data_IF_473242503674
#
_entry.id   IF_473242503674
#
_cell.length_a   1.000
_cell.length_b   1.000
_cell.length_c   1.000
_cell.angle_alpha   90.00
_cell.angle_beta   90.00
_cell.angle_gamma   90.00
#
_symmetry.space_group_name_H-M   'P 1'
#
loop_
_entity.id
_entity.type
_entity.pdbx_description
1 polymer ?
#
# COMPACT_ATOMS: atom_id res chain seq x y z
N UNK A 1 30.54 -40.08 15.22
CA UNK A 1 30.31 -38.92 13.99
C UNK A 1 28.67 -38.83 14.04
N UNK A 2 27.85 -39.84 14.32
CA UNK A 2 26.09 -39.82 14.80
C UNK A 2 25.50 -38.51 15.31
N UNK A 3 26.15 -38.63 16.18
CA UNK A 3 25.88 -37.60 17.42
C UNK A 3 26.01 -36.21 16.58
N UNK A 4 26.94 -35.70 16.41
CA UNK A 4 27.27 -34.58 15.76
C UNK A 4 26.70 -33.96 14.64
N UNK A 5 26.03 -35.11 13.72
CA UNK A 5 25.18 -34.77 13.06
C UNK A 5 23.81 -34.43 13.48
N UNK A 6 23.29 -35.42 14.56
CA UNK A 6 21.92 -34.79 15.52
C UNK A 6 21.83 -33.25 15.77
N UNK A 7 22.91 -32.86 16.16
CA UNK A 7 23.38 -31.57 16.81
C UNK A 7 22.93 -30.56 15.79
N UNK A 8 23.51 -31.10 15.06
CA UNK A 8 23.34 -30.08 13.38
C UNK A 8 22.01 -29.92 12.96
N UNK A 9 21.76 -30.89 12.98
CA UNK A 9 19.97 -30.70 12.20
C UNK A 9 18.94 -30.72 13.62
N UNK A 10 19.42 -30.75 14.35
CA UNK A 10 18.37 -30.19 15.41
C UNK A 10 18.92 -28.17 15.52
N UNK A 11 19.83 -27.82 15.45
CA UNK A 11 20.15 -26.25 15.54
C UNK A 11 19.46 -25.75 14.21
N UNK A 12 19.36 -26.49 12.98
CA UNK A 12 18.98 -25.49 11.96
C UNK A 12 17.14 -25.65 12.33
N UNK A 13 16.94 -26.65 12.84
CA UNK A 13 15.16 -26.86 12.71
C UNK A 13 15.23 -25.57 13.85
N UNK A 14 15.74 -25.19 14.88
CA UNK A 14 15.42 -23.83 16.20
C UNK A 14 15.35 -22.66 15.11
N UNK A 15 16.15 -22.62 14.09
CA UNK A 15 16.20 -21.28 13.28
C UNK A 15 15.41 -20.85 12.56
N UNK A 16 14.71 -21.74 11.96
CA UNK A 16 13.81 -21.57 11.65
C UNK A 16 12.27 -21.46 11.91
N UNK A 17 12.11 -21.87 13.51
CA UNK A 17 11.04 -22.00 14.11
C UNK A 17 10.86 -20.08 14.67
N UNK A 18 12.31 -19.78 14.77
CA UNK A 18 12.05 -17.92 15.33
C UNK A 18 11.89 -17.37 14.23
N UNK A 19 12.13 -17.69 13.14
CA UNK A 19 12.08 -16.54 11.83
C UNK A 19 10.81 -16.27 11.38
N UNK A 20 9.56 -17.72 12.14
CA UNK A 20 8.29 -17.26 11.57
C UNK A 20 7.35 -16.71 13.01
N UNK A 21 8.33 -17.20 13.84
CA UNK A 21 7.48 -16.41 15.40
C UNK A 21 8.06 -15.46 15.03
N UNK A 22 8.84 -14.40 14.97
CA UNK A 22 9.16 -12.86 14.80
C UNK A 22 8.28 -12.58 14.14
N UNK A 23 7.69 -12.95 12.17
CA UNK A 23 7.07 -12.47 11.67
C UNK A 23 5.88 -12.22 11.77
N UNK A 24 5.56 -13.36 12.71
CA UNK A 24 4.06 -13.20 13.23
C UNK A 24 3.88 -12.38 14.23
N UNK A 25 4.64 -11.66 14.95
CA UNK A 25 4.66 -10.64 15.83
C UNK A 25 4.93 -9.62 15.71
N UNK A 26 5.82 -9.15 14.12
CA UNK A 26 5.59 -7.87 13.16
C UNK A 26 4.29 -7.52 12.86
N UNK A 27 3.72 -8.88 12.27
CA UNK A 27 2.43 -8.56 11.71
C UNK A 27 1.05 -8.11 12.75
N UNK A 28 1.49 -8.69 14.27
CA UNK A 28 0.34 -8.43 15.39
C UNK A 28 0.64 -6.64 15.41
N UNK A 29 2.15 -6.25 15.73
CA UNK A 29 2.24 -5.16 16.02
C UNK A 29 1.40 -3.69 14.95
N UNK A 30 2.34 -4.22 13.49
CA UNK A 30 1.45 -2.91 12.42
C UNK A 30 0.16 -3.30 12.24
N UNK A 31 -0.94 -4.29 12.66
CA UNK A 31 -2.03 -4.31 12.24
C UNK A 31 -2.62 -3.50 13.92
N UNK A 32 -2.32 -3.28 14.64
CA UNK A 32 -2.55 -2.65 16.02
C UNK A 32 -1.91 -1.31 15.59
N UNK A 33 -0.93 -1.06 15.19
CA UNK A 33 -0.60 0.55 14.38
C UNK A 33 -0.96 0.97 13.53
N UNK A 34 -1.55 0.38 12.33
CA UNK A 34 -2.97 0.43 11.68
C UNK A 34 -3.95 1.18 12.27
N UNK A 35 -4.35 0.37 12.61
CA UNK A 35 -5.59 0.44 14.01
C UNK A 35 -5.87 1.67 14.53
N UNK A 36 -4.76 2.18 15.25
CA UNK A 36 -4.27 2.86 15.92
C UNK A 36 -4.69 4.29 15.07
N UNK A 37 -3.67 4.66 13.69
CA UNK A 37 -3.84 5.59 12.81
C UNK A 37 -5.27 6.09 12.43
N UNK A 38 -6.04 4.82 11.98
CA UNK A 38 -7.18 5.01 11.36
C UNK A 38 -8.29 5.36 12.40
N UNK A 39 -8.03 4.97 13.11
CA UNK A 39 -9.00 5.61 14.72
C UNK A 39 -9.10 7.32 14.92
N UNK A 40 -7.59 7.70 14.62
CA UNK A 40 -7.63 8.97 15.07
C UNK A 40 -7.37 9.96 13.67
N UNK A 41 -7.57 9.29 12.88
CA UNK A 41 -7.23 10.22 11.41
C UNK A 41 -7.80 10.94 11.30
N UNK A 42 -9.05 11.39 11.22
CA UNK A 42 -9.92 12.69 11.86
C UNK A 42 -9.60 13.81 12.90
N UNK A 43 -8.61 13.68 13.62
CA UNK A 43 -8.47 14.28 14.48
C UNK A 43 -6.55 14.88 14.33
N UNK A 44 -6.24 14.37 13.19
CA UNK A 44 -4.94 14.61 12.51
C UNK A 44 -4.88 16.06 11.74
N UNK A 45 -3.77 16.90 11.67
CA UNK A 45 -3.60 18.22 10.92
C UNK A 45 -3.45 17.73 9.68
N UNK A 46 -3.64 18.43 8.56
CA UNK A 46 -3.98 17.93 7.46
C UNK A 46 -3.08 18.98 5.91
N UNK A 47 -1.66 17.79 5.63
CA UNK A 47 -1.42 18.80 4.74
C UNK A 47 -1.76 18.81 3.35
N UNK A 48 -1.75 19.12 2.18
CA UNK A 48 -2.28 18.73 0.53
C UNK A 48 -1.09 19.13 0.22
N UNK A 49 -0.82 18.27 -0.93
CA UNK A 49 0.37 18.76 -2.37
C UNK A 49 -0.56 17.83 -3.53
N UNK A 50 -0.35 19.19 -4.61
CA UNK A 50 -1.09 18.30 -5.76
C UNK A 50 0.44 17.78 -6.40
N UNK A 51 0.09 16.54 -6.99
CA UNK A 51 1.30 15.55 -7.69
C UNK A 51 1.15 15.95 -9.41
N UNK A 52 2.29 16.16 -9.89
CA UNK A 52 2.55 16.24 -11.37
C UNK A 52 2.88 15.02 -11.69
N UNK A 53 2.96 15.01 -13.16
CA UNK A 53 3.37 13.75 -13.71
C UNK A 53 3.15 12.21 -13.17
N UNK A 54 2.31 11.32 -12.21
CA UNK A 54 2.14 10.46 -12.12
C UNK A 54 1.22 9.19 -12.57
N UNK A 55 -0.04 10.46 -13.46
CA UNK A 55 -1.30 10.19 -14.29
C UNK A 55 -1.48 11.38 -15.48
N UNK A 56 -2.38 10.98 -16.43
CA UNK A 56 -2.39 12.04 -17.61
C UNK A 56 -3.25 13.14 -17.01
N UNK A 57 -4.21 12.42 -15.80
CA UNK A 57 -5.32 13.89 -14.84
C UNK A 57 -4.38 13.99 -13.99
N UNK A 58 -3.35 13.99 -13.72
CA UNK A 58 -2.86 14.14 -12.42
C UNK A 58 -3.01 13.60 -10.83
N UNK A 59 -2.43 13.91 -9.62
CA UNK A 59 -2.82 13.37 -8.80
C UNK A 59 -2.66 14.53 -7.31
N UNK A 60 -3.12 13.88 -6.66
CA UNK A 60 -2.97 14.35 -4.88
C UNK A 60 -2.54 13.83 -3.68
N UNK A 61 -1.67 14.23 -2.49
CA UNK A 61 -1.25 13.56 -1.50
C UNK A 61 -1.75 14.56 -0.77
N UNK A 62 -1.82 13.73 0.72
CA UNK A 62 -2.68 14.43 1.79
C UNK A 62 -1.86 13.61 2.89
N UNK A 63 -1.19 14.48 3.22
CA UNK A 63 -0.52 13.79 4.60
C UNK A 63 -1.11 14.13 6.15
N UNK A 64 -1.22 13.30 6.66
CA UNK A 64 -1.83 13.40 8.22
C UNK A 64 -0.72 13.02 9.24
N UNK A 65 -0.87 14.60 10.37
CA UNK A 65 0.14 14.98 10.96
C UNK A 65 -0.19 14.47 12.28
N UNK A 66 0.52 13.87 13.47
CA UNK A 66 -0.01 14.12 14.57
C UNK A 66 1.24 14.47 15.47
N UNK A 67 0.96 15.74 16.27
CA UNK A 67 2.15 16.74 16.68
C UNK A 67 3.65 16.61 15.80
N UNK A 68 3.54 17.44 14.85
CA UNK A 68 3.76 17.08 13.46
C UNK A 68 4.97 15.84 12.56
N UNK A 69 4.14 14.79 13.80
CA UNK A 69 5.02 13.61 12.67
C UNK A 69 3.81 12.77 11.74
N UNK A 70 4.13 12.65 10.61
CA UNK A 70 3.50 11.99 9.97
C UNK A 70 3.48 10.91 10.35
N UNK A 71 1.84 10.20 10.33
CA UNK A 71 1.23 9.58 10.41
C UNK A 71 0.77 8.58 9.37
N UNK A 72 0.17 9.31 8.58
CA UNK A 72 -0.51 8.73 7.32
C UNK A 72 0.26 9.27 5.93
N UNK A 73 0.34 9.31 5.07
CA UNK A 73 0.24 9.91 3.43
C UNK A 73 -0.65 8.96 2.62
N UNK A 74 -1.74 9.70 2.24
CA UNK A 74 -2.72 9.48 1.15
C UNK A 74 -2.25 10.13 0.00
N UNK A 75 -2.25 9.08 -1.43
CA UNK A 75 -2.29 9.70 -2.68
C UNK A 75 -3.21 8.96 -3.49
N UNK A 76 -3.91 9.93 -4.32
CA UNK A 76 -4.11 9.12 -5.51
C UNK A 76 -4.32 9.70 -6.80
N UNK A 77 -3.94 8.67 -7.33
CA UNK A 77 -3.76 9.61 -8.89
C UNK A 77 -5.00 8.63 -9.65
N UNK A 78 -5.16 10.10 -10.42
CA UNK A 78 -6.48 9.92 -11.24
C UNK A 78 -5.87 9.51 -12.55
N UNK A 79 -7.08 9.16 -13.41
CA UNK A 79 -7.20 8.35 -15.15
C UNK A 79 -8.01 8.43 -15.22
N UNK A 80 -8.56 8.64 -16.46
CA UNK A 80 -9.88 8.63 -17.38
C UNK A 80 -10.71 7.33 -16.99
N UNK A 81 -9.81 6.27 -17.37
CA UNK A 81 -10.26 4.71 -17.05
C UNK A 81 -10.41 3.90 -15.55
N UNK A 82 -10.04 5.13 -15.02
CA UNK A 82 -10.11 4.34 -13.43
C UNK A 82 -8.95 5.52 -12.16
N UNK A 83 -8.72 4.79 -11.15
CA UNK A 83 -8.17 5.92 -10.38
C UNK A 83 -7.10 4.43 -9.78
N UNK A 84 -5.54 4.85 -9.11
CA UNK A 84 -5.43 4.27 -7.88
C UNK A 84 -5.16 5.02 -7.07
N UNK A 85 -5.24 4.27 -5.15
CA UNK A 85 -5.43 5.11 -3.98
C UNK A 85 -3.86 4.05 -3.53
N UNK A 86 -3.12 4.73 -3.21
CA UNK A 86 -1.86 4.27 -1.92
C UNK A 86 -2.26 5.25 -0.38
N UNK A 87 -2.44 4.14 0.38
CA UNK A 87 -2.29 5.32 2.07
C UNK A 87 -0.77 4.50 2.59
N UNK A 88 0.25 5.15 2.97
CA UNK A 88 1.26 4.87 2.93
C UNK A 88 1.13 5.37 4.49
N UNK A 89 1.65 4.34 5.76
CA UNK A 89 1.28 4.17 7.04
C UNK A 89 2.84 4.40 8.05
N UNK A 90 3.14 5.25 8.79
CA UNK A 90 4.54 5.51 9.33
C UNK A 90 4.14 5.34 10.93
N UNK A 91 5.18 5.02 11.65
CA UNK A 91 5.62 5.61 12.79
C UNK A 91 7.27 6.19 13.22
N UNK A 92 7.00 6.93 13.62
CA UNK A 92 9.04 7.18 14.04
C UNK A 92 9.14 6.71 12.66
N UNK A 93 8.58 7.88 11.38
CA UNK A 93 9.36 8.07 10.31
C UNK A 93 9.36 6.96 9.29
N UNK A 94 8.98 5.74 9.91
CA UNK A 94 9.28 4.49 9.36
C UNK A 94 8.05 4.33 8.90
N UNK A 95 8.05 3.47 7.55
CA UNK A 95 7.06 3.04 6.77
C UNK A 95 6.82 1.64 7.79
N UNK A 96 5.91 1.40 8.02
CA UNK A 96 5.14 -0.22 8.36
C UNK A 96 4.47 -0.61 7.53
N UNK A 97 3.63 -0.25 6.72
CA UNK A 97 2.40 -0.54 5.76
C UNK A 97 1.66 0.01 4.67
N UNK A 98 1.29 -0.48 3.42
CA UNK A 98 0.56 0.12 2.96
C UNK A 98 -0.08 -0.49 2.03
N UNK A 99 -1.18 0.23 2.05
CA UNK A 99 -2.76 -0.40 1.59
C UNK A 99 -3.09 0.41 0.25
N UNK A 100 -3.29 -0.53 -1.15
CA UNK A 100 -3.12 0.33 -2.31
C UNK A 100 -4.46 -0.39 -2.76
N UNK A 101 -4.90 0.57 -3.36
CA UNK A 101 -6.33 0.56 -3.64
C UNK A 101 -6.61 0.50 -5.26
N UNK A 102 -6.73 -0.68 -6.43
CA UNK A 102 -6.83 0.18 -8.88
C UNK A 102 -8.35 0.34 -8.46
N UNK A 103 -8.84 0.95 -8.86
CA UNK A 103 -9.98 1.19 -9.46
C UNK A 103 -9.89 1.57 -11.04
N UNK A 104 -10.62 0.42 -11.31
CA UNK A 104 -11.17 0.00 -12.75
C UNK A 104 -12.43 0.66 -13.58
N UNK A 105 -12.82 1.49 -14.40
CA UNK A 105 -13.99 2.27 -14.76
C UNK A 105 -14.48 1.45 -15.88
N UNK A 106 -15.76 1.23 -16.07
CA UNK A 106 -16.13 0.44 -17.43
C UNK A 106 -16.26 1.31 -18.38
N UNK A 107 -16.33 2.88 -18.25
CA UNK A 107 -16.43 3.59 -19.58
C UNK A 107 -15.43 5.17 -18.53
N UNK A 108 -15.05 5.78 -19.53
CA UNK A 108 -14.48 7.14 -19.39
C UNK A 108 -15.21 8.04 -18.24
N UNK A 109 -14.85 8.52 -16.94
CA UNK A 109 -15.44 9.17 -16.10
C UNK A 109 -15.97 9.97 -16.78
N UNK A 110 -15.85 10.76 -17.59
CA UNK A 110 -16.81 11.91 -18.42
C UNK A 110 -17.68 11.58 -19.23
N UNK A 111 -18.04 10.02 -19.16
CA UNK A 111 -19.20 10.23 -20.71
C UNK A 111 -20.08 9.47 -19.36
N UNK A 112 -21.21 10.91 -19.00
CA UNK A 112 -21.99 10.19 -18.37
C UNK A 112 -23.49 10.19 -19.45
N UNK A 113 -24.25 9.73 -19.05
CA UNK A 113 -25.89 9.12 -20.22
C UNK A 113 -26.46 10.50 -21.09
N UNK A 114 -25.90 11.04 -20.91
CA UNK A 114 -25.87 12.23 -21.83
C UNK A 114 -25.20 12.48 -23.02
N UNK A 115 -23.69 12.23 -22.82
CA UNK A 115 -22.75 12.02 -23.45
C UNK A 115 -22.79 10.87 -24.46
N UNK A 116 -23.06 9.96 -23.96
CA UNK A 116 -23.36 8.24 -24.37
C UNK A 116 -24.82 8.46 -25.23
N UNK A 117 -25.10 8.85 -25.34
CA UNK A 117 -26.87 9.25 -25.78
C UNK A 117 -26.29 9.91 -27.25
N UNK A 118 -25.07 10.61 -27.45
CA UNK A 118 -24.95 11.36 -28.62
C UNK A 118 -24.29 10.59 -29.58
N UNK A 119 -23.67 9.50 -28.66
CA UNK A 119 -22.55 8.75 -29.60
C UNK A 119 -23.32 7.50 -29.53
N UNK A 120 -23.68 6.70 -30.21
CA UNK A 120 -24.81 5.45 -30.86
C UNK A 120 -23.28 4.55 -30.34
N UNK A 121 -24.23 3.40 -29.52
CA UNK A 121 -23.10 2.39 -28.71
C UNK A 121 -22.42 2.77 -28.02
N UNK A 122 -22.33 3.44 -27.23
CA UNK A 122 -21.16 3.73 -25.98
C UNK A 122 -21.69 3.50 -24.62
N UNK A 123 -21.21 3.37 -23.89
CA UNK A 123 -21.05 2.67 -22.74
C UNK A 123 -20.74 4.23 -21.79
N UNK A 124 -21.76 4.55 -20.73
CA UNK A 124 -21.89 5.48 -19.99
C UNK A 124 -21.15 5.25 -18.86
N UNK A 125 -20.28 5.96 -17.81
CA UNK A 125 -19.50 5.49 -16.18
C UNK A 125 -20.49 5.30 -15.57
N UNK A 126 -20.51 4.38 -14.74
CA UNK A 126 -21.42 3.80 -13.95
C UNK A 126 -20.52 3.33 -12.88
N UNK A 127 -20.61 4.19 -11.56
CA UNK A 127 -19.49 4.01 -10.49
C UNK A 127 -20.10 2.60 -9.34
N UNK A 128 -21.03 1.68 -10.05
CA UNK A 128 -21.37 0.42 -9.65
C UNK A 128 -21.07 -0.39 -10.52
N UNK A 129 -20.33 -0.10 -11.92
CA UNK A 129 -19.85 -1.32 -12.21
C UNK A 129 -17.99 -1.06 -12.12
N UNK A 130 -17.77 0.13 -11.62
CA UNK A 130 -16.34 0.10 -10.86
C UNK A 130 -15.80 -1.40 -10.15
N UNK A 131 -14.73 -1.79 -10.65
CA UNK A 131 -14.08 -2.59 -9.97
C UNK A 131 -13.07 -2.42 -9.23
N UNK A 132 -12.93 -2.92 -7.82
CA UNK A 132 -11.83 -2.64 -7.09
C UNK A 132 -11.02 -3.63 -6.56
N UNK A 133 -9.56 -3.61 -6.73
CA UNK A 133 -8.09 -4.43 -6.31
C UNK A 133 -7.60 -3.83 -5.19
N UNK A 134 -7.59 -4.76 -4.20
CA UNK A 134 -6.97 -4.29 -2.74
C UNK A 134 -5.60 -5.09 -2.50
N UNK A 135 -4.14 -4.64 -2.75
CA UNK A 135 -3.15 -4.97 -1.68
C UNK A 135 -2.55 -4.20 -1.05
N UNK A 136 -1.60 -5.57 -0.32
CA UNK A 136 -1.58 -4.86 1.24
C UNK A 136 -0.03 -5.62 1.21
N UNK A 137 0.79 -3.98 1.76
CA UNK A 137 2.45 -4.54 2.04
C UNK A 137 2.84 -4.51 3.65
N UNK A 138 3.68 -5.26 3.80
CA UNK A 138 4.08 -5.47 5.23
C UNK A 138 5.38 -4.91 5.23
N UNK A 139 5.39 -4.06 6.07
CA UNK A 139 7.11 -4.11 5.96
C UNK A 139 7.57 -3.48 7.54
N UNK A 140 9.01 -3.80 7.61
CA UNK A 140 9.74 -3.71 9.02
C UNK A 140 11.15 -3.43 9.02
N UNK A 141 11.54 -2.09 9.26
CA UNK A 141 12.86 -1.70 9.05
C UNK A 141 13.39 -1.89 8.03
N UNK A 142 12.57 -0.77 7.24
CA UNK A 142 12.10 -0.23 5.59
C UNK A 142 12.70 -1.87 4.80
N UNK A 143 12.21 -3.43 5.19
CA UNK A 143 12.54 -4.38 4.58
C UNK A 143 11.19 -4.92 4.48
N UNK A 144 10.43 -5.06 3.02
CA UNK A 144 9.02 -6.26 2.88
C UNK A 144 8.90 -7.66 3.32
N UNK A 145 8.10 -7.28 4.48
CA UNK A 145 8.05 -9.03 5.26
C UNK A 145 6.75 -9.60 4.73
N UNK A 146 5.71 -9.36 4.04
CA UNK A 146 4.44 -9.83 3.89
C UNK A 146 3.94 -8.67 2.62
N UNK A 147 3.84 -9.63 1.76
CA UNK A 147 2.29 -9.03 0.72
C UNK A 147 1.05 -10.03 0.98
N UNK A 148 -0.13 -9.17 0.61
CA UNK A 148 -1.78 -9.98 0.31
C UNK A 148 -2.06 -8.58 -0.92
N UNK A 149 -2.52 -10.35 -1.73
CA UNK A 149 -3.46 -9.80 -3.20
C UNK A 149 -4.73 -9.43 -2.85
N UNK A 150 -5.36 -8.91 -4.07
CA UNK A 150 -6.67 -8.83 -4.01
C UNK A 150 -7.89 -9.93 -3.55
N UNK A 151 -7.13 -11.01 -3.35
CA UNK A 151 -8.00 -12.22 -3.23
C UNK A 151 -7.39 -12.84 -1.50
N UNK A 152 -6.51 -11.79 -0.99
CA UNK A 152 -5.62 -12.12 0.58
C UNK A 152 -5.02 -12.97 0.77
N UNK A 153 -4.09 -13.67 -0.62
CA UNK A 153 -3.52 -14.75 -0.25
C UNK A 153 -1.54 -13.87 -0.80
N UNK A 154 -1.42 -14.56 0.43
CA UNK A 154 -0.01 -14.18 0.51
C UNK A 154 1.07 -14.53 -0.58
N UNK A 155 1.57 -13.41 -0.95
CA UNK A 155 2.60 -13.49 -2.51
C UNK A 155 4.29 -13.94 -1.75
N UNK A 156 4.56 -14.26 -2.83
CA UNK A 156 6.02 -15.12 -2.36
C UNK A 156 6.89 -13.96 -2.93
N UNK A 157 7.53 -13.98 -1.75
CA UNK A 157 8.47 -12.53 -1.43
C UNK A 157 9.86 -12.56 -2.64
N UNK A 158 10.20 -14.30 -2.90
CA UNK A 158 11.57 -14.31 -3.20
C UNK A 158 11.26 -14.07 -5.49
N UNK A 159 10.24 -13.91 -5.40
CA UNK A 159 9.44 -13.33 -6.76
C UNK A 159 10.19 -11.75 -6.80
N UNK A 160 11.16 -11.94 -8.12
CA UNK A 160 11.76 -10.72 -9.05
C UNK A 160 10.58 -9.31 -8.81
N UNK A 161 9.46 -10.01 -9.39
CA UNK A 161 8.34 -8.96 -9.38
C UNK A 161 8.14 -8.77 -8.44
N UNK A 162 7.92 -9.47 -7.32
CA UNK A 162 7.32 -8.67 -6.07
C UNK A 162 8.31 -8.22 -5.09
N UNK A 163 9.45 -8.23 -5.70
CA UNK A 163 10.70 -7.56 -4.43
C UNK A 163 10.63 -6.49 -5.28
N UNK A 164 10.55 -6.34 -6.39
CA UNK A 164 10.78 -4.94 -7.43
C UNK A 164 9.83 -3.70 -6.94
N UNK A 165 8.77 -4.26 -6.74
CA UNK A 165 7.20 -3.90 -6.55
C UNK A 165 7.45 -3.32 -5.40
N UNK A 166 7.76 -4.32 -4.03
CA UNK A 166 8.31 -3.61 -2.98
C UNK A 166 8.54 -2.32 -2.85
N UNK A 167 10.18 -2.83 -3.22
CA UNK A 167 11.60 -2.02 -3.60
C UNK A 167 11.22 -0.30 -3.83
N UNK A 168 10.04 -0.44 -5.05
CA UNK A 168 9.70 0.91 -5.68
C UNK A 168 8.84 1.46 -4.65
N UNK A 169 7.91 0.52 -4.07
CA UNK A 169 6.68 1.73 -3.05
C UNK A 169 7.30 2.17 -2.23
N UNK A 170 9.31 1.49 -1.24
CA UNK A 170 9.76 1.72 -0.31
C UNK A 170 9.99 3.16 -0.71
N UNK A 171 10.50 3.13 -1.92
CA UNK A 171 11.34 4.39 -2.78
C UNK A 171 9.94 5.89 -2.80
N UNK A 172 9.27 5.22 -3.24
CA UNK A 172 8.21 6.44 -3.12
C UNK A 172 7.49 6.55 -2.21
N UNK A 173 7.49 5.97 -0.62
CA UNK A 173 6.98 6.51 0.75
C UNK A 173 8.16 7.32 1.33
N UNK A 174 9.31 7.29 1.00
CA UNK A 174 10.02 8.01 1.09
C UNK A 174 10.75 9.62 0.49
N UNK A 175 10.09 9.59 -0.92
CA UNK A 175 9.59 10.32 -1.86
C UNK A 175 8.58 11.46 -1.14
N UNK A 176 7.87 10.90 -1.00
CA UNK A 176 6.61 11.05 -0.20
C UNK A 176 6.84 11.86 0.94
N UNK A 177 7.73 11.36 1.88
CA UNK A 177 7.86 11.58 3.40
C UNK A 177 8.98 13.11 2.58
N UNK A 178 9.59 13.11 1.87
CA UNK A 178 10.58 14.05 1.68
C UNK A 178 9.49 15.58 1.50
N UNK A 179 8.83 15.06 0.51
CA UNK A 179 7.91 16.33 0.08
C UNK A 179 7.21 17.23 1.23
N UNK A 180 6.64 16.58 2.69
CA UNK A 180 6.33 17.07 3.13
C UNK A 180 7.06 17.70 4.55
N UNK A 181 8.29 17.37 4.48
CA UNK A 181 9.08 17.79 5.40
C UNK A 181 9.97 18.93 5.03
N UNK A 182 9.75 19.02 4.11
CA UNK A 182 10.68 20.49 3.27
C UNK A 182 9.81 21.64 2.84
#
# INVERSE_FOLDING_TARGET
MFKKIIFVILCVLFSFSSFSQSTKSNIKEIRKNYKEVVKNKESYVKKYQDLMGGSSEGGQAVAYLEDDNIRLIAVSWLGEMGKTTRSYYYKNEQLFFIFEQIYTYNAPIYYDKETAKEYTNIEFFDDKKTSRLENRYYYKNNELIRVLDHAKKQQNLSLKDTKENGDRLLKEASALMDLFLN
#
